data_IF_972848022733
#
_entry.id   IF_972848022733
#
_cell.length_a   1.000
_cell.length_b   1.000
_cell.length_c   1.000
_cell.angle_alpha   90.00
_cell.angle_beta   90.00
_cell.angle_gamma   90.00
#
_symmetry.space_group_name_H-M   'P 1'
#
loop_
_entity.id
_entity.type
_entity.pdbx_description
1 polymer ?
#
# COMPACT_ATOMS: atom_id res chain seq x y z
N UNK A 1 -13.70 -14.89 42.25
CA UNK A 1 -12.86 -16.37 41.65
C UNK A 1 -12.51 -16.05 40.30
N UNK A 2 -11.84 -15.17 39.99
CA UNK A 2 -10.53 -15.06 39.54
C UNK A 2 -9.75 -16.35 38.64
N UNK A 3 -9.42 -15.24 37.21
CA UNK A 3 -8.33 -15.98 36.25
C UNK A 3 -8.29 -17.05 35.36
N UNK A 4 -9.14 -17.05 34.05
CA UNK A 4 -8.11 -17.54 33.25
C UNK A 4 -8.42 -16.38 31.98
N UNK A 5 -7.20 -15.70 31.50
CA UNK A 5 -6.94 -15.34 30.48
C UNK A 5 -5.79 -14.25 30.05
N UNK A 6 -4.60 -14.93 30.55
CA UNK A 6 -3.45 -13.39 30.36
C UNK A 6 -2.34 -14.17 29.88
N UNK A 7 -1.87 -15.17 28.65
CA UNK A 7 -0.94 -14.96 28.04
C UNK A 7 -0.59 -14.77 26.37
N UNK A 8 -0.37 -13.94 26.25
CA UNK A 8 0.11 -13.32 24.77
C UNK A 8 1.23 -12.22 25.61
N UNK A 9 2.48 -13.41 25.55
CA UNK A 9 3.69 -12.39 25.61
C UNK A 9 4.23 -11.40 24.88
N UNK A 10 4.42 -10.17 25.20
CA UNK A 10 4.34 -9.22 24.59
C UNK A 10 6.11 -9.56 24.84
N UNK A 11 6.84 -9.85 23.90
CA UNK A 11 8.15 -9.49 24.84
C UNK A 11 8.66 -7.94 24.77
N UNK A 12 8.98 -7.70 25.35
CA UNK A 12 9.80 -6.00 26.01
C UNK A 12 10.43 -5.52 25.22
N UNK A 13 10.61 -4.54 24.17
CA UNK A 13 12.16 -4.76 23.94
C UNK A 13 13.29 -4.26 25.09
N UNK A 14 14.05 -4.38 25.10
CA UNK A 14 15.46 -4.06 25.94
C UNK A 14 16.06 -2.96 26.05
N UNK A 15 15.73 -2.15 26.85
CA UNK A 15 15.79 -0.53 27.58
C UNK A 15 17.57 -0.92 27.45
N UNK A 16 17.91 0.19 26.25
CA UNK A 16 19.21 0.70 25.76
C UNK A 16 19.09 1.94 26.92
N UNK A 17 19.67 1.25 28.22
CA UNK A 17 19.97 2.75 29.26
C UNK A 17 20.93 3.46 28.13
N UNK A 18 20.82 4.23 27.75
CA UNK A 18 22.46 5.83 27.88
C UNK A 18 21.87 6.77 28.34
N UNK A 19 22.92 6.53 29.77
CA UNK A 19 22.68 7.68 30.30
C UNK A 19 23.25 8.71 29.56
N UNK A 20 22.91 9.77 28.66
CA UNK A 20 24.04 11.21 28.41
C UNK A 20 23.76 12.03 29.05
N UNK A 21 25.16 12.50 29.63
CA UNK A 21 25.37 13.68 30.86
C UNK A 21 24.53 14.94 30.27
N UNK A 22 23.63 15.51 31.21
CA UNK A 22 23.55 17.25 31.16
C UNK A 22 24.92 17.69 30.93
N UNK A 23 25.41 18.54 29.68
CA UNK A 23 26.29 19.83 29.85
C UNK A 23 25.27 20.80 29.50
N UNK A 24 25.03 21.50 30.46
CA UNK A 24 24.31 23.02 30.44
C UNK A 24 25.70 23.83 29.86
N UNK A 25 25.19 24.17 28.61
CA UNK A 25 26.19 25.48 27.73
C UNK A 25 25.22 26.40 27.83
N UNK A 26 25.50 28.02 28.48
CA UNK A 26 24.78 29.30 28.28
C UNK A 26 25.20 29.94 27.08
N UNK A 27 24.17 30.63 26.94
CA UNK A 27 24.32 31.85 25.60
C UNK A 27 25.53 32.70 25.52
N UNK A 28 25.99 32.93 24.54
CA UNK A 28 26.98 33.66 24.03
C UNK A 28 27.02 34.21 22.60
N UNK A 29 26.72 34.98 22.08
CA UNK A 29 27.25 35.47 20.83
C UNK A 29 27.33 35.83 19.64
N UNK A 30 26.46 36.34 19.11
CA UNK A 30 27.40 36.30 17.68
C UNK A 30 28.18 35.67 16.63
N UNK A 31 28.07 35.50 15.26
CA UNK A 31 28.49 36.23 14.16
C UNK A 31 28.40 35.20 13.21
N UNK A 32 27.32 35.69 12.02
CA UNK A 32 27.13 35.32 10.91
C UNK A 32 28.77 34.97 9.94
N UNK A 33 28.67 33.59 9.51
CA UNK A 33 30.05 33.74 8.86
C UNK A 33 29.21 32.90 7.79
N UNK A 34 29.29 33.84 6.49
CA UNK A 34 28.66 33.36 5.03
C UNK A 34 29.49 31.92 4.50
N UNK A 35 29.13 31.20 4.85
CA UNK A 35 29.98 29.86 4.03
C UNK A 35 29.26 29.74 2.53
N UNK A 36 30.32 29.96 1.48
CA UNK A 36 30.80 29.82 0.17
C UNK A 36 30.48 28.45 -0.36
N UNK A 37 28.80 28.02 -1.37
CA UNK A 37 29.09 26.77 -1.98
C UNK A 37 30.25 26.90 -2.27
N UNK A 38 30.86 25.72 -2.32
CA UNK A 38 31.85 25.01 -3.04
C UNK A 38 32.03 24.66 -4.47
N UNK A 39 32.21 25.13 -5.57
CA UNK A 39 32.06 24.60 -6.98
C UNK A 39 32.71 23.24 -7.28
N UNK A 40 31.65 22.49 -7.14
CA UNK A 40 31.40 21.00 -7.68
C UNK A 40 31.79 21.15 -9.13
N UNK A 41 32.75 20.70 -9.55
CA UNK A 41 33.16 21.05 -11.31
C UNK A 41 32.30 19.56 -11.73
N UNK A 42 32.28 19.86 -12.90
CA UNK A 42 31.17 18.72 -13.80
C UNK A 42 31.67 17.27 -14.33
N UNK A 43 32.61 16.54 -13.48
CA UNK A 43 32.92 15.34 -13.65
C UNK A 43 32.11 14.50 -12.94
N UNK A 44 31.73 14.09 -11.73
CA UNK A 44 31.53 13.08 -11.48
C UNK A 44 29.91 12.69 -11.55
N UNK A 45 29.17 12.76 -12.78
CA UNK A 45 28.10 12.52 -13.01
C UNK A 45 27.71 11.21 -13.79
N UNK A 46 29.73 10.51 -14.53
CA UNK A 46 29.19 9.32 -14.96
C UNK A 46 29.79 7.92 -14.26
N UNK A 47 30.52 8.22 -13.03
CA UNK A 47 30.31 7.26 -12.04
C UNK A 47 29.47 6.39 -11.28
N UNK A 48 28.34 7.04 -10.64
CA UNK A 48 27.63 6.48 -9.92
C UNK A 48 26.60 5.76 -10.62
N UNK A 49 26.53 5.78 -12.05
CA UNK A 49 25.80 4.79 -12.83
C UNK A 49 26.10 3.25 -12.62
N UNK A 50 27.45 3.10 -12.32
CA UNK A 50 27.91 1.40 -12.78
C UNK A 50 27.32 0.74 -10.99
N UNK A 51 27.30 1.70 -10.07
CA UNK A 51 27.49 0.70 -8.81
C UNK A 51 25.86 0.75 -7.98
N UNK A 52 25.02 0.88 -9.20
CA UNK A 52 23.36 0.19 -8.51
C UNK A 52 22.92 -0.70 -9.40
N UNK A 53 23.73 -1.42 -10.08
CA UNK A 53 23.64 -2.61 -10.54
C UNK A 53 22.49 -3.58 -9.70
N UNK A 54 23.02 -3.63 -8.59
CA UNK A 54 22.12 -4.67 -8.13
C UNK A 54 21.56 -4.19 -6.78
N UNK A 55 20.20 -5.18 -6.36
CA UNK A 55 20.05 -4.74 -4.98
C UNK A 55 21.05 -4.86 -3.44
N UNK A 56 21.90 -5.31 -3.40
CA UNK A 56 22.85 -5.81 -2.41
C UNK A 56 23.70 -4.55 -2.32
N UNK A 57 24.42 -3.60 -3.66
CA UNK A 57 24.93 -2.60 -3.89
C UNK A 57 24.47 -1.15 -3.47
N UNK A 58 22.65 -1.44 -3.93
CA UNK A 58 22.58 -0.26 -3.44
C UNK A 58 21.80 -0.66 -1.89
N UNK A 59 21.62 -1.37 -1.34
CA UNK A 59 21.51 -1.25 0.32
C UNK A 59 22.75 -0.87 0.49
N UNK A 60 24.49 -1.23 0.72
CA UNK A 60 25.54 -1.22 1.01
C UNK A 60 25.90 0.40 0.60
N UNK A 61 25.80 0.80 -0.42
CA UNK A 61 25.64 2.44 -0.84
C UNK A 61 24.71 3.25 0.15
N UNK A 62 23.85 2.99 0.91
CA UNK A 62 23.16 3.66 1.79
C UNK A 62 23.36 3.49 3.25
N UNK A 63 23.75 2.16 3.34
CA UNK A 63 24.48 1.94 4.46
C UNK A 63 25.41 0.88 5.24
N UNK A 64 26.45 1.89 4.50
CA UNK A 64 27.62 1.74 4.30
C UNK A 64 28.51 1.37 5.54
N UNK A 65 27.88 1.34 6.80
CA UNK A 65 28.40 1.39 7.98
C UNK A 65 27.89 0.32 8.67
N UNK A 66 27.32 -0.88 8.50
CA UNK A 66 26.75 -2.16 9.26
C UNK A 66 27.05 -3.02 8.13
N UNK A 67 26.62 -3.30 6.98
CA UNK A 67 26.31 -4.36 6.13
C UNK A 67 27.88 -4.94 5.39
N UNK A 68 28.12 -6.17 6.07
CA UNK A 68 29.63 -6.57 4.73
C UNK A 68 28.48 -6.96 3.61
N UNK A 69 29.22 -6.77 2.20
CA UNK A 69 28.18 -7.21 1.14
C UNK A 69 27.80 -8.26 1.57
N UNK A 70 27.99 -9.76 2.24
CA UNK A 70 27.91 -10.81 1.87
C UNK A 70 26.34 -10.70 2.86
N UNK A 71 26.12 -9.74 3.85
CA UNK A 71 25.11 -9.55 4.58
C UNK A 71 23.79 -8.84 3.70
N UNK A 72 24.04 -8.22 3.18
CA UNK A 72 22.79 -7.44 2.21
C UNK A 72 22.74 -8.91 1.27
N UNK A 73 23.58 -9.57 0.35
CA UNK A 73 23.50 -10.61 -0.57
C UNK A 73 22.38 -12.00 0.52
N UNK A 74 22.98 -11.83 1.71
CA UNK A 74 22.11 -12.90 2.92
C UNK A 74 20.73 -12.33 3.15
N UNK A 75 20.26 -11.23 2.87
CA UNK A 75 19.28 -10.63 3.33
C UNK A 75 17.80 -10.78 1.90
N UNK A 76 18.90 -10.42 0.71
CA UNK A 76 18.16 -10.58 -0.27
C UNK A 76 17.61 -11.62 -0.80
N UNK A 77 18.38 -13.08 -0.38
CA UNK A 77 17.98 -14.21 -0.20
C UNK A 77 17.24 -14.73 0.41
N UNK A 78 17.25 -13.97 1.54
CA UNK A 78 15.90 -14.48 2.57
C UNK A 78 14.63 -13.71 2.45
N UNK A 79 14.94 -12.18 1.55
CA UNK A 79 13.46 -11.60 1.56
C UNK A 79 13.60 -11.65 -0.35
N UNK A 80 13.20 -13.29 -0.71
CA UNK A 80 12.32 -12.75 -2.52
C UNK A 80 11.85 -12.00 -2.85
N UNK A 81 11.04 -11.36 -2.27
CA UNK A 81 9.98 -10.58 -2.43
C UNK A 81 10.37 -8.77 -3.06
N UNK A 82 11.44 -8.55 -2.46
CA UNK A 82 12.12 -7.53 -2.54
C UNK A 82 12.62 -7.37 -4.48
N UNK A 83 12.84 -8.31 -5.21
CA UNK A 83 13.74 -8.49 -6.32
C UNK A 83 11.95 -8.16 -7.37
N UNK A 84 10.94 -7.99 -6.85
CA UNK A 84 9.63 -7.52 -7.39
C UNK A 84 10.05 -5.92 -7.67
N UNK A 85 10.27 -5.54 -6.60
CA UNK A 85 10.55 -3.33 -6.82
C UNK A 85 11.38 -3.42 -7.70
N UNK A 86 11.24 -2.34 -8.55
CA UNK A 86 12.07 -1.51 -9.40
C UNK A 86 13.37 -0.79 -8.36
N UNK A 87 14.59 -0.99 -9.14
CA UNK A 87 15.47 -0.65 -8.26
C UNK A 87 15.54 1.15 -7.89
N UNK A 88 15.18 1.61 -8.80
CA UNK A 88 15.16 3.25 -8.55
C UNK A 88 14.25 3.57 -7.71
N UNK A 89 13.00 2.44 -7.59
CA UNK A 89 12.00 2.78 -6.47
C UNK A 89 12.61 2.39 -4.90
N UNK A 90 13.29 1.42 -5.11
CA UNK A 90 13.98 0.56 -3.83
C UNK A 90 15.04 1.72 -2.96
N UNK A 91 15.81 2.43 -4.52
CA UNK A 91 16.66 3.32 -3.82
C UNK A 91 15.88 4.63 -3.43
N UNK A 92 15.22 4.58 -4.16
CA UNK A 92 14.18 6.37 -3.25
C UNK A 92 13.79 5.53 -1.57
N UNK A 93 13.17 4.20 -1.84
CA UNK A 93 12.55 4.06 -0.38
C UNK A 93 13.66 4.11 0.44
N UNK A 94 15.01 3.58 0.17
CA UNK A 94 15.84 3.78 1.01
C UNK A 94 17.05 4.84 1.16
N UNK A 95 16.65 5.81 0.41
CA UNK A 95 17.01 6.94 0.50
C UNK A 95 15.97 7.78 1.63
N UNK A 96 14.88 7.83 1.72
CA UNK A 96 13.68 8.05 2.57
C UNK A 96 13.89 7.61 4.17
N UNK A 97 14.30 6.05 4.04
CA UNK A 97 14.68 5.63 5.27
C UNK A 97 16.01 6.32 6.05
N UNK A 98 16.86 6.54 5.66
CA UNK A 98 18.00 7.33 5.82
C UNK A 98 17.82 8.31 5.79
N UNK A 99 17.32 9.42 5.04
CA UNK A 99 17.05 10.39 5.75
C UNK A 99 15.89 10.98 6.56
N UNK A 100 15.16 9.76 7.41
CA UNK A 100 14.38 9.63 8.62
C UNK A 100 15.13 9.24 9.77
N UNK A 101 16.56 8.90 9.33
CA UNK A 101 17.37 8.80 10.74
C UNK A 101 16.94 7.02 11.25
N UNK A 102 16.72 6.05 10.48
CA UNK A 102 16.24 4.88 10.15
C UNK A 102 17.52 4.38 10.12
N UNK A 103 17.96 2.94 11.24
CA UNK A 103 19.39 2.09 10.92
C UNK A 103 18.84 1.35 10.22
N UNK A 104 19.96 0.61 9.64
CA UNK A 104 19.86 -0.52 8.88
C UNK A 104 19.09 -1.80 9.66
N UNK A 105 19.44 -2.16 10.90
CA UNK A 105 19.01 -2.80 11.82
C UNK A 105 17.80 -3.20 11.97
N UNK A 106 16.72 -1.31 12.02
CA UNK A 106 15.74 -1.74 11.96
C UNK A 106 15.04 -2.06 10.79
N UNK A 107 15.37 -1.51 9.85
CA UNK A 107 15.07 -2.07 8.21
C UNK A 107 15.35 -3.51 7.64
N UNK A 108 15.98 -4.41 8.77
CA UNK A 108 16.15 -5.74 8.16
C UNK A 108 15.17 -6.34 9.35
N UNK A 109 14.95 -5.39 10.94
CA UNK A 109 13.73 -6.39 11.18
C UNK A 109 12.42 -5.87 10.65
N UNK A 110 12.10 -4.93 10.21
CA UNK A 110 10.85 -4.35 9.42
C UNK A 110 11.16 -4.38 7.74
N UNK A 111 11.68 -5.19 7.16
CA UNK A 111 12.24 -5.58 5.65
C UNK A 111 10.67 -5.14 4.73
N UNK A 112 9.14 -5.45 5.17
CA UNK A 112 8.39 -5.31 4.45
C UNK A 112 8.03 -3.92 4.21
N UNK A 113 8.63 -2.46 4.62
CA UNK A 113 8.68 -1.34 4.38
C UNK A 113 9.35 -1.37 3.19
N UNK A 114 10.21 -2.14 2.85
CA UNK A 114 10.66 -1.91 1.47
C UNK A 114 9.94 -2.25 0.30
N UNK A 115 8.82 -2.88 0.44
CA UNK A 115 8.00 -3.29 -0.63
C UNK A 115 6.90 -2.06 -1.04
N UNK A 116 6.88 -0.80 -0.02
CA UNK A 116 6.21 0.32 -0.45
C UNK A 116 6.65 1.08 -1.04
N UNK A 117 6.03 1.85 -2.11
CA UNK A 117 6.40 3.15 -3.40
C UNK A 117 6.74 3.70 -1.91
N UNK A 118 7.54 4.66 -2.72
CA UNK A 118 8.03 6.49 -2.10
C UNK A 118 7.01 6.73 -1.87
N UNK A 119 6.15 7.12 -2.14
CA UNK A 119 4.77 8.14 -2.19
C UNK A 119 3.63 7.11 -1.51
N UNK A 120 3.85 6.10 -0.94
CA UNK A 120 3.02 5.09 0.26
C UNK A 120 4.05 5.48 1.30
N UNK A 121 5.40 4.98 1.48
CA UNK A 121 6.32 5.69 2.72
C UNK A 121 5.69 7.35 2.79
N UNK A 122 6.49 8.04 2.23
CA UNK A 122 6.14 9.28 2.74
C UNK A 122 4.59 9.90 3.38
N UNK A 123 3.61 9.35 2.68
CA UNK A 123 2.53 9.93 3.32
C UNK A 123 2.26 8.69 4.64
N UNK A 124 2.57 7.59 4.59
CA UNK A 124 2.43 7.25 5.70
C UNK A 124 3.43 7.94 7.32
N UNK A 125 4.84 7.94 6.86
CA UNK A 125 5.56 9.04 7.95
C UNK A 125 4.87 10.63 8.21
N UNK A 126 4.60 11.39 7.06
CA UNK A 126 3.39 12.25 7.13
C UNK A 126 2.51 11.73 8.40
N UNK A 127 1.40 11.12 8.08
CA UNK A 127 0.28 11.02 8.84
C UNK A 127 1.29 10.60 10.43
N UNK A 128 2.00 10.02 11.22
CA UNK A 128 2.75 10.21 11.99
C UNK A 128 3.44 11.46 12.32
N UNK A 129 3.99 12.36 11.80
CA UNK A 129 3.81 13.53 12.25
C UNK A 129 2.76 14.22 12.04
N UNK A 130 1.67 14.00 11.37
CA UNK A 130 0.57 15.16 11.93
C UNK A 130 -0.42 14.68 13.10
N UNK A 131 0.25 13.67 13.59
CA UNK A 131 -0.34 12.95 15.15
C UNK A 131 0.88 13.01 16.14
N UNK A 132 1.96 14.18 15.85
CA UNK A 132 3.05 14.12 16.77
C UNK A 132 4.19 13.24 17.12
N UNK A 133 4.07 12.38 15.99
CA UNK A 133 5.26 11.47 16.44
C UNK A 133 6.49 11.42 15.37
N UNK A 134 7.37 12.17 15.63
CA UNK A 134 8.09 12.56 14.66
C UNK A 134 9.41 11.35 14.21
N UNK A 135 9.51 10.08 15.06
CA UNK A 135 10.36 8.89 14.95
C UNK A 135 9.17 8.05 15.06
N UNK A 136 8.25 7.47 13.78
CA UNK A 136 7.50 6.13 14.33
C UNK A 136 8.60 5.20 13.99
N UNK A 137 7.77 3.78 14.70
CA UNK A 137 8.99 2.51 14.44
C UNK A 137 8.48 1.99 12.25
N UNK A 138 9.30 1.20 12.29
CA UNK A 138 9.04 1.08 10.78
C UNK A 138 7.28 0.05 10.77
N UNK A 139 7.59 -0.90 11.93
CA UNK A 139 6.22 -1.38 12.32
C UNK A 139 5.08 -0.34 12.06
N UNK A 140 5.06 0.04 12.84
CA UNK A 140 3.85 1.29 12.78
C UNK A 140 3.79 2.11 11.58
N UNK A 141 4.72 2.07 10.74
CA UNK A 141 5.04 2.71 9.27
C UNK A 141 4.19 1.51 8.40
N UNK A 142 4.49 0.22 8.65
CA UNK A 142 3.78 -0.16 7.55
C UNK A 142 2.43 -1.14 7.79
N UNK A 143 2.02 -0.76 9.77
CA UNK A 143 0.80 -0.88 9.77
C UNK A 143 0.12 0.30 10.30
N UNK A 144 0.13 1.38 9.39
CA UNK A 144 -0.78 2.18 10.05
C UNK A 144 -1.77 2.38 10.35
N UNK A 145 -2.50 1.76 9.44
CA UNK A 145 -3.94 0.94 9.54
C UNK A 145 -4.57 0.83 11.51
N UNK A 146 -3.91 -0.28 11.59
CA UNK A 146 -3.72 -0.82 13.30
C UNK A 146 -3.18 0.57 14.02
N UNK A 147 -1.89 1.11 13.54
CA UNK A 147 -1.59 2.68 14.46
C UNK A 147 -2.89 2.95 14.69
N UNK A 148 -3.75 3.55 13.64
CA UNK A 148 -5.04 4.40 13.83
C UNK A 148 -6.46 3.54 14.48
N UNK A 149 -5.85 2.66 14.97
CA UNK A 149 -6.72 2.25 15.54
C UNK A 149 -6.68 1.88 17.37
N UNK A 150 -5.41 2.45 17.51
CA UNK A 150 -5.07 2.86 18.93
C UNK A 150 -5.80 4.14 19.23
N UNK A 151 -6.08 4.10 20.43
CA UNK A 151 -6.61 5.54 21.09
C UNK A 151 -5.32 6.54 22.10
N UNK A 152 -5.81 8.05 22.33
CA UNK A 152 -4.68 8.45 23.12
C UNK A 152 -4.08 7.49 24.72
N UNK A 153 -5.39 7.26 25.39
CA UNK A 153 -5.05 6.55 26.31
C UNK A 153 -4.11 5.51 26.35
N UNK A 154 -3.93 4.78 25.41
CA UNK A 154 -3.27 3.61 25.33
C UNK A 154 -1.92 3.89 24.99
N UNK A 155 -2.08 5.25 23.75
CA UNK A 155 -0.28 5.64 23.30
C UNK A 155 0.17 6.38 24.83
N UNK A 156 -0.13 6.93 26.13
CA UNK A 156 -0.08 7.76 27.06
C UNK A 156 0.72 6.40 27.64
N UNK A 157 -0.12 5.10 27.98
CA UNK A 157 0.44 4.02 28.94
C UNK A 157 1.58 3.62 28.29
N UNK A 158 1.79 3.64 26.63
CA UNK A 158 2.50 3.21 26.18
C UNK A 158 4.26 3.89 26.04
N UNK A 159 4.36 5.36 26.70
CA UNK A 159 4.57 6.50 27.02
C UNK A 159 5.37 6.91 25.40
N UNK A 160 4.09 6.69 24.33
CA UNK A 160 4.11 7.37 22.59
C UNK A 160 4.02 8.84 23.48
N UNK A 161 2.60 9.41 24.10
CA UNK A 161 2.48 10.67 24.72
C UNK A 161 2.90 10.99 26.17
N UNK A 162 2.81 11.94 26.70
CA UNK A 162 3.14 12.73 27.67
C UNK A 162 1.55 12.69 28.41
N UNK A 163 1.92 12.73 29.82
CA UNK A 163 0.17 12.46 30.95
C UNK A 163 -0.32 14.16 30.24
N UNK A 164 -1.78 13.94 29.83
CA UNK A 164 -2.27 15.40 29.97
C UNK A 164 -2.12 15.60 28.05
N UNK A 165 -0.79 15.12 27.17
CA UNK A 165 -0.82 15.44 25.64
C UNK A 165 -2.41 15.42 25.16
N UNK A 166 -2.48 16.49 24.68
CA UNK A 166 -3.97 16.92 23.43
C UNK A 166 -3.30 16.36 22.35
N UNK A 167 -3.78 15.46 21.51
CA UNK A 167 -3.80 15.61 20.23
C UNK A 167 -4.29 16.61 19.11
N UNK A 168 -5.67 17.00 19.91
CA UNK A 168 -6.19 17.60 18.52
C UNK A 168 -5.85 19.21 18.64
N UNK A 169 -5.05 19.91 19.17
CA UNK A 169 -4.90 21.14 18.72
C UNK A 169 -3.83 21.13 17.94
N UNK A 170 -2.67 19.59 18.09
CA UNK A 170 -1.61 19.85 17.15
C UNK A 170 -2.15 19.26 16.07
N UNK A 171 -2.98 18.14 15.58
CA UNK A 171 -3.50 18.24 14.36
C UNK A 171 -4.36 19.02 13.58
N UNK A 172 -4.69 19.86 14.37
CA UNK A 172 -5.61 20.87 13.71
C UNK A 172 -4.44 22.13 13.74
N UNK A 173 -2.69 21.94 14.29
CA UNK A 173 -2.21 22.86 13.80
C UNK A 173 -1.42 22.63 12.79
N UNK A 174 -1.12 21.12 12.24
CA UNK A 174 -0.20 20.40 11.28
C UNK A 174 -1.05 20.57 10.19
N UNK A 175 -1.99 20.94 10.17
CA UNK A 175 -2.77 21.26 9.05
C UNK A 175 -3.46 22.79 8.86
N UNK A 176 -2.48 23.71 8.54
CA UNK A 176 -2.98 24.90 9.16
C UNK A 176 -4.05 25.60 7.81
N UNK A 177 -4.55 25.18 6.87
CA UNK A 177 -5.42 25.08 5.92
C UNK A 177 -7.38 24.44 5.81
N UNK A 178 -6.55 23.68 6.61
CA UNK A 178 -8.34 23.28 7.40
C UNK A 178 -8.89 24.29 8.28
N UNK A 179 -9.57 25.10 7.47
CA UNK A 179 -10.66 25.79 8.00
C UNK A 179 -12.14 25.28 8.22
N UNK A 180 -12.29 24.43 9.60
CA UNK A 180 -13.36 23.98 10.00
C UNK A 180 -14.03 25.30 10.44
N UNK A 181 -15.41 24.82 10.68
CA UNK A 181 -16.11 26.16 11.54
C UNK A 181 -16.24 26.25 12.49
N UNK A 182 -16.11 27.02 13.49
CA UNK A 182 -15.60 27.04 15.34
C UNK A 182 -16.69 25.69 15.88
N UNK A 183 -17.76 25.70 15.38
CA UNK A 183 -19.40 25.14 15.96
C UNK A 183 -18.82 23.43 15.72
N UNK A 184 -17.93 22.83 14.50
CA UNK A 184 -17.59 21.70 14.26
C UNK A 184 -16.33 21.40 15.53
N UNK A 185 -15.67 22.46 15.65
CA UNK A 185 -14.06 22.18 16.76
C UNK A 185 -15.17 22.08 18.19
N UNK A 186 -15.96 23.10 18.38
CA UNK A 186 -16.47 23.03 19.91
C UNK A 186 -17.39 22.06 19.89
N UNK A 187 -18.07 21.02 19.31
CA UNK A 187 -18.69 19.66 18.93
C UNK A 187 -18.02 18.58 19.31
N UNK A 188 -16.59 18.91 18.64
CA UNK A 188 -15.68 17.69 18.74
C UNK A 188 -15.21 17.59 20.05
N UNK A 189 -14.93 19.00 20.76
CA UNK A 189 -14.01 18.86 22.08
C UNK A 189 -14.89 18.48 23.06
N UNK A 190 -16.42 18.24 22.67
CA UNK A 190 -17.52 17.34 23.66
C UNK A 190 -17.85 15.89 23.19
N UNK A 191 -17.31 15.68 22.26
CA UNK A 191 -17.94 14.33 21.79
C UNK A 191 -16.55 12.90 21.88
N UNK A 192 -15.62 13.76 21.96
CA UNK A 192 -14.29 12.81 21.60
C UNK A 192 -13.68 12.93 23.24
N UNK A 193 -13.16 12.19 23.69
CA UNK A 193 -12.78 11.90 25.04
C UNK A 193 -11.38 10.69 24.65
N UNK A 194 -10.41 10.72 25.66
CA UNK A 194 -9.21 10.10 25.60
C UNK A 194 -9.19 8.29 25.07
N UNK A 195 -10.22 7.17 25.07
CA UNK A 195 -11.09 6.21 24.81
C UNK A 195 -11.05 6.40 23.44
N UNK A 196 -11.13 7.55 22.28
CA UNK A 196 -11.68 7.34 21.10
C UNK A 196 -10.40 7.14 20.28
N UNK A 197 -10.83 6.23 19.37
CA UNK A 197 -9.68 5.80 18.38
C UNK A 197 -9.48 6.76 17.53
N UNK A 198 -7.92 6.81 16.76
CA UNK A 198 -7.08 7.91 16.24
C UNK A 198 -7.87 8.28 14.93
N UNK A 199 -8.74 6.87 14.42
CA UNK A 199 -8.69 6.77 13.19
C UNK A 199 -10.30 8.02 12.80
N UNK A 200 -11.04 7.83 14.12
CA UNK A 200 -12.40 7.92 14.06
C UNK A 200 -12.48 9.70 14.17
N UNK A 201 -11.41 10.49 14.83
CA UNK A 201 -10.78 11.32 15.19
C UNK A 201 -10.41 11.66 13.72
N UNK A 202 -9.56 11.24 12.99
CA UNK A 202 -9.11 11.57 11.62
C UNK A 202 -10.22 11.31 11.15
N UNK A 203 -11.36 10.49 10.34
CA UNK A 203 -12.28 10.67 9.66
C UNK A 203 -13.13 11.50 10.12
N UNK A 204 -13.67 11.94 11.04
CA UNK A 204 -14.48 12.94 11.83
C UNK A 204 -13.96 14.27 11.14
N UNK A 205 -12.61 14.91 11.41
CA UNK A 205 -12.09 16.08 10.92
C UNK A 205 -11.89 15.76 9.31
N UNK A 206 -11.64 14.91 8.57
CA UNK A 206 -12.03 15.07 6.95
C UNK A 206 -13.37 15.04 6.48
N UNK A 207 -14.17 14.05 6.87
CA UNK A 207 -15.68 14.26 6.39
C UNK A 207 -16.03 15.64 6.97
N UNK A 208 -15.78 16.73 8.16
CA UNK A 208 -16.58 17.68 8.10
C UNK A 208 -16.03 18.52 7.37
N UNK A 209 -14.34 18.72 6.68
CA UNK A 209 -13.89 19.40 5.60
C UNK A 209 -14.45 19.15 4.60
N UNK A 210 -14.81 17.95 4.05
CA UNK A 210 -14.99 17.35 2.96
C UNK A 210 -16.49 18.02 2.36
N UNK A 211 -17.49 18.14 3.51
CA UNK A 211 -19.08 18.62 3.24
C UNK A 211 -18.90 19.89 3.09
N UNK A 212 -17.75 20.67 4.17
CA UNK A 212 -17.84 22.13 3.66
C UNK A 212 -17.10 22.25 2.66
N UNK A 213 -16.74 22.12 1.99
CA UNK A 213 -15.71 22.35 1.06
C UNK A 213 -16.27 22.04 -0.39
N UNK A 214 -17.24 21.01 -0.22
CA UNK A 214 -18.30 20.70 -1.33
C UNK A 214 -19.85 21.48 -1.11
N UNK A 215 -19.67 22.22 -0.11
CA UNK A 215 -21.44 22.03 0.64
C UNK A 215 -22.21 21.58 0.43
N UNK A 216 -21.61 20.05 1.19
CA UNK A 216 -22.67 19.07 0.75
C UNK A 216 -22.98 18.71 2.74
N UNK A 217 -23.88 17.98 2.55
CA UNK A 217 -23.92 17.19 4.13
C UNK A 217 -23.44 16.07 4.62
N UNK A 218 -22.89 15.85 6.01
CA UNK A 218 -22.22 15.08 6.15
C UNK A 218 -22.61 13.38 5.24
N UNK A 219 -24.02 13.31 5.38
CA UNK A 219 -24.53 11.54 4.77
C UNK A 219 -24.19 11.73 3.43
N UNK A 220 -24.36 12.76 2.52
CA UNK A 220 -23.47 12.55 1.15
C UNK A 220 -22.12 12.39 1.35
N UNK A 221 -21.50 12.97 2.21
CA UNK A 221 -19.65 12.69 2.35
C UNK A 221 -19.59 11.15 2.90
N UNK A 222 -20.32 10.63 3.65
CA UNK A 222 -20.12 9.39 4.23
C UNK A 222 -20.07 8.53 3.29
N UNK A 223 -21.33 8.36 1.93
CA UNK A 223 -21.30 7.65 0.92
C UNK A 223 -20.13 7.23 0.14
N UNK A 224 -19.29 7.94 0.02
CA UNK A 224 -18.29 8.28 -0.67
C UNK A 224 -17.18 7.39 0.22
N UNK A 225 -16.63 7.36 1.36
CA UNK A 225 -16.45 6.41 2.00
C UNK A 225 -16.62 4.82 2.03
N UNK A 226 -18.16 4.27 2.06
CA UNK A 226 -18.33 3.39 1.65
C UNK A 226 -18.24 2.46 0.24
N UNK A 227 -17.63 3.33 -0.94
CA UNK A 227 -17.20 2.83 -1.99
C UNK A 227 -15.89 2.58 -1.61
N UNK A 228 -15.67 1.44 -2.27
CA UNK A 228 -14.06 0.82 -2.37
C UNK A 228 -12.64 1.50 -2.37
N UNK A 229 -12.30 1.97 -1.13
CA UNK A 229 -10.67 2.73 -1.39
C UNK A 229 -10.77 3.64 -0.74
N UNK A 230 -11.30 4.27 0.16
CA UNK A 230 -11.32 5.52 0.90
C UNK A 230 -11.74 5.05 2.47
N UNK A 231 -9.98 5.59 3.40
CA UNK A 231 -9.72 6.53 3.36
C UNK A 231 -8.42 5.44 2.89
N UNK A 232 -7.18 6.38 1.89
CA UNK A 232 -6.23 6.19 1.70
C UNK A 232 -5.27 6.03 2.40
N UNK A 233 -5.38 6.94 3.98
CA UNK A 233 -4.31 7.10 5.00
C UNK A 233 -3.34 8.06 4.48
N UNK A 234 -3.52 9.04 4.09
CA UNK A 234 -2.67 9.86 4.03
C UNK A 234 -3.08 11.37 4.68
N UNK A 235 -2.09 11.94 4.82
CA UNK A 235 -2.37 13.81 5.40
C UNK A 235 -3.59 14.12 5.09
N UNK A 236 -4.11 15.06 6.25
CA UNK A 236 -5.28 15.94 6.17
C UNK A 236 -5.21 16.74 5.12
N UNK A 237 -3.96 17.47 5.45
CA UNK A 237 -3.18 18.56 4.28
C UNK A 237 -2.95 18.28 3.14
N UNK A 238 -2.85 16.59 2.44
CA UNK A 238 -2.77 15.98 1.54
C UNK A 238 -4.23 15.79 0.94
N UNK A 239 -5.24 16.39 1.63
CA UNK A 239 -6.91 16.04 1.48
C UNK A 239 -6.75 17.63 1.00
N UNK A 240 -6.44 18.34 1.43
CA UNK A 240 -7.05 20.33 1.69
C UNK A 240 -6.42 20.09 -0.09
N UNK A 241 -4.81 19.86 -0.43
CA UNK A 241 -4.22 20.90 -1.65
C UNK A 241 -5.01 19.83 -2.90
N UNK A 242 -5.61 18.14 -2.32
CA UNK A 242 -5.97 17.40 -3.63
C UNK A 242 -7.57 18.22 -3.97
N UNK A 243 -7.92 18.60 -3.23
CA UNK A 243 -9.56 19.04 -3.22
C UNK A 243 -9.45 20.35 -3.89
N UNK A 244 -8.26 21.24 -3.56
CA UNK A 244 -7.74 22.86 -4.28
C UNK A 244 -7.23 22.28 -5.92
N UNK A 245 -6.95 21.21 -5.96
CA UNK A 245 -6.78 20.91 -7.62
C UNK A 245 -7.72 20.64 -8.34
N UNK A 246 -8.53 19.79 -7.87
CA UNK A 246 -10.02 19.47 -8.00
C UNK A 246 -10.62 20.29 -8.17
N UNK A 247 -10.92 21.32 -7.36
CA UNK A 247 -12.08 22.44 -7.97
C UNK A 247 -11.71 23.51 -8.78
N UNK A 248 -10.41 23.91 -7.97
CA UNK A 248 -9.81 25.38 -8.81
C UNK A 248 -9.14 24.94 -9.66
N UNK A 249 -8.53 23.72 -10.21
CA UNK A 249 -7.51 23.80 -11.36
C UNK A 249 -8.44 22.69 -12.56
N UNK A 250 -9.20 21.82 -11.96
CA UNK A 250 -9.90 21.03 -12.56
C UNK A 250 -11.25 21.35 -13.24
N UNK A 251 -11.99 22.27 -12.17
CA UNK A 251 -13.27 22.77 -12.60
C UNK A 251 -14.57 21.48 -12.07
N UNK A 252 -13.62 20.63 -11.05
CA UNK A 252 -15.02 19.54 -11.07
C UNK A 252 -15.87 19.61 -9.90
N UNK A 253 -16.94 19.20 -9.95
CA UNK A 253 -18.20 19.53 -9.00
C UNK A 253 -18.05 17.80 -8.12
N UNK A 254 -18.84 18.46 -7.04
CA UNK A 254 -18.80 16.81 -6.02
C UNK A 254 -19.68 15.64 -6.58
N UNK A 255 -20.50 15.78 -7.47
CA UNK A 255 -20.90 14.51 -8.29
C UNK A 255 -20.22 13.91 -9.21
N UNK A 256 -19.49 14.60 -9.50
CA UNK A 256 -18.20 13.74 -10.49
C UNK A 256 -17.42 13.20 -9.74
N UNK A 257 -16.78 13.70 -8.50
CA UNK A 257 -16.54 12.95 -7.06
C UNK A 257 -16.79 11.88 -6.46
N UNK A 258 -18.01 12.24 -6.41
CA UNK A 258 -19.07 10.89 -6.39
C UNK A 258 -19.18 9.87 -7.10
N UNK A 259 -19.52 10.09 -8.24
CA UNK A 259 -19.26 8.90 -8.91
C UNK A 259 -17.75 8.62 -9.29
N UNK A 260 -16.65 8.91 -9.06
CA UNK A 260 -15.20 8.17 -8.55
C UNK A 260 -14.17 9.33 -7.33
N UNK A 261 -14.53 8.27 -6.29
CA UNK A 261 -14.17 8.98 -5.35
C UNK A 261 -12.79 8.72 -4.92
N UNK A 262 -12.11 7.71 -6.01
CA UNK A 262 -10.35 7.60 -6.17
C UNK A 262 -9.83 8.72 -6.33
N UNK A 263 -10.68 9.72 -6.89
CA UNK A 263 -10.04 11.13 -7.36
C UNK A 263 -9.46 11.72 -6.15
N UNK A 264 -9.92 11.58 -5.14
CA UNK A 264 -9.39 11.98 -3.76
C UNK A 264 -7.95 10.95 -3.36
N UNK A 265 -7.95 10.24 -3.86
CA UNK A 265 -7.03 9.42 -3.44
C UNK A 265 -5.73 9.59 -4.33
N UNK A 266 -5.54 10.68 -5.34
CA UNK A 266 -4.12 11.05 -5.50
C UNK A 266 -3.52 12.08 -4.95
N UNK A 267 -2.07 12.11 -5.24
CA UNK A 267 -1.10 12.93 -4.92
C UNK A 267 -1.16 13.94 -5.37
N UNK A 268 -1.39 15.10 -4.45
CA UNK A 268 -1.18 16.90 -5.29
C UNK A 268 -0.39 16.99 -6.08
N UNK A 269 1.40 16.51 -5.58
CA UNK A 269 2.30 16.77 -5.96
C UNK A 269 2.25 16.23 -7.17
N UNK A 270 1.79 15.24 -7.40
CA UNK A 270 2.36 14.21 -8.85
C UNK A 270 0.72 15.12 -9.84
N UNK A 271 -0.04 15.09 -9.20
CA UNK A 271 -1.27 15.84 -10.21
C UNK A 271 -0.77 16.97 -10.39
N UNK A 272 -0.38 17.78 -9.80
CA UNK A 272 0.36 19.19 -10.26
C UNK A 272 1.27 19.09 -11.41
N UNK A 273 2.52 18.33 -11.16
CA UNK A 273 3.48 18.37 -12.03
C UNK A 273 2.67 18.01 -13.21
N UNK A 274 1.92 16.58 -13.59
CA UNK A 274 0.89 16.64 -14.71
C UNK A 274 0.13 17.54 -15.14
N UNK A 275 -0.49 18.54 -14.39
CA UNK A 275 -1.50 19.50 -14.90
C UNK A 275 -0.47 20.91 -15.63
N UNK A 276 1.25 20.82 -14.85
CA UNK A 276 2.40 21.65 -15.35
C UNK A 276 2.40 21.32 -16.78
N UNK A 277 2.90 20.03 -16.86
CA UNK A 277 3.18 19.90 -18.51
C UNK A 277 1.87 19.12 -18.98
N UNK A 278 0.70 19.37 -18.71
CA UNK A 278 -0.23 19.32 -19.59
C UNK A 278 -1.30 20.35 -19.32
N UNK A 279 -1.32 21.42 -19.12
CA UNK A 279 -2.07 22.66 -18.78
C UNK A 279 -3.87 22.56 -19.43
N UNK A 280 -3.73 21.81 -20.09
CA UNK A 280 -4.85 21.90 -21.12
C UNK A 280 -5.66 20.82 -20.33
N UNK A 281 -5.77 20.30 -19.94
CA UNK A 281 -6.17 18.87 -19.45
C UNK A 281 -7.73 19.41 -18.32
N UNK A 282 -7.22 20.12 -17.08
CA UNK A 282 -8.22 21.16 -16.49
C UNK A 282 -9.13 21.69 -17.32
N UNK A 283 -9.33 22.23 -18.93
CA UNK A 283 -10.14 22.52 -19.40
C UNK A 283 -10.78 22.28 -20.67
N UNK A 284 -10.51 20.56 -20.67
CA UNK A 284 -11.52 19.98 -21.19
C UNK A 284 -12.28 18.69 -20.18
N UNK A 285 -13.85 19.42 -20.22
CA UNK A 285 -14.57 18.33 -19.80
C UNK A 285 -14.74 16.99 -19.74
N UNK A 286 -14.19 16.44 -21.45
CA UNK A 286 -14.25 15.16 -21.69
C UNK A 286 -13.67 14.11 -21.41
N UNK A 287 -12.10 14.91 -20.61
CA UNK A 287 -10.59 14.02 -19.92
C UNK A 287 -11.15 13.62 -18.99
N UNK A 288 -12.03 13.85 -18.12
CA UNK A 288 -12.26 13.91 -16.72
C UNK A 288 -13.02 12.57 -16.13
N UNK A 289 -13.35 11.73 -16.84
CA UNK A 289 -13.53 10.03 -16.32
C UNK A 289 -11.94 9.98 -15.97
N UNK A 290 -11.44 10.25 -15.12
CA UNK A 290 -10.23 9.38 -14.83
C UNK A 290 -9.95 8.67 -13.67
N UNK A 291 -10.08 7.17 -14.69
CA UNK A 291 -10.01 6.12 -14.14
C UNK A 291 -8.54 5.97 -13.52
N UNK A 292 -8.57 5.26 -11.94
CA UNK A 292 -6.90 5.42 -11.77
C UNK A 292 -6.15 4.42 -12.74
N UNK A 293 -6.84 3.79 -13.37
CA UNK A 293 -5.53 3.16 -14.86
C UNK A 293 -5.04 4.52 -15.96
N UNK A 294 -5.59 5.52 -16.21
CA UNK A 294 -5.19 6.85 -16.57
C UNK A 294 -4.30 7.35 -15.64
N UNK A 295 -4.67 7.32 -14.79
CA UNK A 295 -3.20 8.44 -14.18
C UNK A 295 -2.02 7.73 -13.87
N UNK A 296 -2.18 6.30 -13.37
CA UNK A 296 -0.77 5.60 -14.25
C UNK A 296 -0.12 5.73 -15.50
N UNK A 297 -1.00 5.77 -16.01
CA UNK A 297 -0.64 6.09 -18.20
C UNK A 297 -0.38 7.53 -18.04
N UNK A 298 -0.36 8.19 -17.04
CA UNK A 298 -0.24 9.87 -17.38
C UNK A 298 1.42 10.07 -16.53
N UNK A 299 1.23 8.95 -15.60
CA UNK A 299 3.25 8.86 -15.09
C UNK A 299 3.91 8.53 -16.52
N UNK A 300 3.45 7.89 -17.54
CA UNK A 300 4.11 7.28 -18.80
C UNK A 300 4.39 8.26 -19.34
N UNK A 301 5.30 9.20 -19.88
CA UNK A 301 5.25 10.32 -20.79
C UNK A 301 5.40 9.96 -22.28
N UNK A 302 5.09 8.85 -22.19
CA UNK A 302 5.15 8.08 -23.98
C UNK A 302 3.78 8.01 -23.96
N UNK A 303 3.15 7.45 -23.09
CA UNK A 303 1.61 6.99 -23.36
C UNK A 303 0.76 8.47 -23.27
N UNK A 304 1.26 9.52 -22.46
CA UNK A 304 0.35 10.68 -21.99
C UNK A 304 0.76 11.27 -23.60
N UNK A 305 1.30 11.56 -23.97
CA UNK A 305 1.88 12.12 -25.38
C UNK A 305 0.81 11.00 -26.28
N UNK A 306 0.76 10.26 -26.39
CA UNK A 306 -0.14 9.48 -26.94
C UNK A 306 -1.57 9.40 -27.15
N UNK A 307 -1.93 9.86 -25.80
CA UNK A 307 -3.74 10.29 -25.31
C UNK A 307 -3.65 11.21 -25.36
N UNK A 308 -2.67 12.42 -25.79
CA UNK A 308 -3.64 13.39 -25.56
C UNK A 308 -3.43 14.06 -26.97
N UNK A 309 -2.38 13.35 -27.94
CA UNK A 309 -2.57 13.49 -29.01
C UNK A 309 -3.79 12.76 -29.43
N UNK A 310 -4.19 11.74 -28.93
CA UNK A 310 -5.47 11.25 -29.73
C UNK A 310 -7.03 11.95 -29.06
N UNK A 311 -6.60 12.80 -28.05
CA UNK A 311 -7.60 13.51 -27.38
C UNK A 311 -8.03 14.81 -28.13
N UNK A 312 -6.74 15.58 -28.87
CA UNK A 312 -6.82 16.73 -29.57
C UNK A 312 -7.26 16.30 -31.00
N UNK A 313 -6.86 15.01 -31.41
CA UNK A 313 -7.63 14.45 -32.55
C UNK A 313 -8.97 14.25 -32.76
N UNK A 314 -9.65 14.27 -31.39
CA UNK A 314 -11.48 14.12 -31.24
C UNK A 314 -11.28 12.67 -31.52
N UNK A 315 -10.60 11.58 -31.12
CA UNK A 315 -10.85 10.06 -31.18
C UNK A 315 -11.53 9.77 -29.92
N UNK A 316 -11.07 10.16 -28.77
CA UNK A 316 -11.29 9.98 -27.68
C UNK A 316 -13.13 9.81 -26.81
N UNK A 317 -13.55 8.54 -27.77
CA UNK A 317 -14.76 8.40 -27.19
C UNK A 317 -15.32 7.75 -25.56
N UNK A 318 -14.17 7.20 -25.42
CA UNK A 318 -13.90 6.24 -23.89
C UNK A 318 -12.78 6.27 -23.51
N UNK A 319 -12.49 6.14 -22.48
CA UNK A 319 -11.18 5.70 -21.80
C UNK A 319 -10.97 4.37 -22.05
N UNK A 320 -12.00 3.10 -22.20
CA UNK A 320 -11.71 2.03 -22.75
C UNK A 320 -11.15 2.13 -23.99
N UNK A 321 -11.21 3.01 -25.10
CA UNK A 321 -10.59 3.12 -26.25
C UNK A 321 -9.01 3.62 -26.03
N UNK A 322 -9.14 4.52 -25.30
CA UNK A 322 -7.25 4.75 -25.35
C UNK A 322 -6.53 4.02 -24.87
N UNK A 323 -7.09 2.71 -23.74
CA UNK A 323 -6.09 1.59 -22.94
C UNK A 323 -6.18 0.89 -23.99
N UNK A 324 -7.18 0.62 -25.19
CA UNK A 324 -7.15 -0.44 -26.65
C UNK A 324 -6.30 0.24 -27.09
N UNK A 325 -5.61 1.48 -27.52
CA UNK A 325 -5.39 2.10 -28.52
C UNK A 325 -3.35 2.25 -28.12
N UNK A 326 -3.27 2.51 -26.90
CA UNK A 326 -2.15 3.05 -26.14
C UNK A 326 -1.41 1.49 -26.63
N UNK A 327 -1.42 0.04 -26.73
CA UNK A 327 -0.94 -0.82 -26.70
C UNK A 327 0.07 -1.29 -25.60
N UNK A 328 0.37 -0.60 -24.75
CA UNK A 328 1.12 -0.85 -23.39
C UNK A 328 0.39 -1.98 -22.71
N UNK A 329 1.02 -2.99 -23.07
CA UNK A 329 1.17 -4.32 -22.44
C UNK A 329 1.57 -3.94 -20.99
N UNK A 330 1.07 -3.60 -19.90
CA UNK A 330 1.74 -3.31 -18.75
C UNK A 330 0.77 -4.67 -18.28
N UNK A 331 1.48 -5.63 -18.09
CA UNK A 331 0.81 -6.82 -17.35
C UNK A 331 0.58 -6.48 -15.63
N UNK A 332 -0.89 -5.79 -15.81
CA UNK A 332 -1.21 -5.32 -14.27
C UNK A 332 -1.44 -6.76 -13.80
N UNK A 333 -0.64 -6.94 -12.93
CA UNK A 333 -1.30 -7.57 -11.47
C UNK A 333 -1.29 -6.70 -10.70
N UNK A 334 -3.36 -6.86 -10.73
CA UNK A 334 -4.13 -6.33 -10.18
C UNK A 334 -3.83 -7.53 -8.54
N UNK A 335 -2.90 -7.30 -8.08
CA UNK A 335 -3.10 -7.16 -6.50
C UNK A 335 -4.56 -7.20 -6.04
N UNK A 336 -5.50 -7.39 -6.17
CA UNK A 336 -6.66 -7.68 -5.97
C UNK A 336 -6.49 -7.95 -4.46
N UNK A 337 -6.85 -7.17 -3.46
CA UNK A 337 -7.15 -7.87 -2.39
C UNK A 337 -7.70 -8.64 -2.02
N UNK A 338 -7.17 -9.82 -1.81
CA UNK A 338 -8.65 -11.02 -1.08
C UNK A 338 -9.45 -9.85 -0.38
N UNK A 339 -10.74 -10.59 -0.93
CA UNK A 339 -12.11 -10.35 0.33
C UNK A 339 -11.75 -10.45 1.63
N UNK A 340 -12.31 -10.09 2.78
CA UNK A 340 -12.16 -11.01 4.05
C UNK A 340 -13.24 -12.17 4.27
N UNK A 341 -14.50 -11.58 3.28
CA UNK A 341 -15.58 -12.80 3.34
C UNK A 341 -14.72 -14.29 2.48
N UNK A 342 -14.08 -13.83 1.58
CA UNK A 342 -13.10 -15.27 0.98
C UNK A 342 -12.14 -15.88 2.09
N UNK A 343 -11.32 -14.76 2.80
CA UNK A 343 -10.44 -15.21 4.08
C UNK A 343 -11.14 -15.82 4.66
N UNK A 344 -12.60 -15.54 5.28
CA UNK A 344 -13.05 -16.26 6.29
C UNK A 344 -13.56 -17.51 5.91
N UNK A 345 -14.40 -17.66 4.37
CA UNK A 345 -14.69 -18.81 3.82
C UNK A 345 -13.94 -19.72 4.00
N UNK A 346 -12.54 -19.74 3.23
CA UNK A 346 -11.31 -20.52 3.10
C UNK A 346 -11.13 -20.99 4.14
N UNK A 347 -10.80 -19.84 5.45
CA UNK A 347 -10.43 -20.98 6.78
C UNK A 347 -11.35 -21.43 7.47
N UNK A 348 -12.36 -21.30 7.51
CA UNK A 348 -13.84 -22.09 7.78
C UNK A 348 -13.47 -23.76 7.24
N UNK A 349 -13.31 -23.45 5.95
CA UNK A 349 -13.91 -24.65 5.07
C UNK A 349 -12.42 -25.58 5.10
N UNK A 350 -11.52 -25.06 5.56
CA UNK A 350 -9.99 -25.43 5.35
C UNK A 350 -9.62 -26.25 6.73
N UNK A 351 -10.39 -25.33 7.86
CA UNK A 351 -10.00 -25.87 9.09
C UNK A 351 -8.67 -25.26 9.53
N UNK A 352 -8.49 -23.55 8.69
CA UNK A 352 -7.09 -23.13 9.14
C UNK A 352 -7.47 -21.90 10.38
N UNK A 353 -6.26 -21.35 10.89
CA UNK A 353 -6.54 -19.89 11.31
C UNK A 353 -6.99 -18.67 9.97
N UNK A 354 -7.55 -17.69 10.49
CA UNK A 354 -8.22 -16.57 9.83
C UNK A 354 -6.64 -16.04 8.77
N UNK A 355 -5.57 -16.16 9.63
CA UNK A 355 -4.21 -15.05 9.53
C UNK A 355 -3.52 -16.70 8.68
N UNK A 356 -3.35 -17.09 8.68
CA UNK A 356 -3.34 -18.32 7.97
C UNK A 356 -3.47 -18.66 6.32
N UNK A 357 -5.04 -18.61 6.80
CA UNK A 357 -5.40 -18.83 4.99
C UNK A 357 -5.90 -17.24 4.42
N UNK A 358 -4.86 -16.49 4.89
CA UNK A 358 -4.48 -14.87 4.44
C UNK A 358 -3.18 -14.50 4.01
N UNK A 359 -3.01 -15.94 4.65
CA UNK A 359 -0.99 -15.61 3.97
C UNK A 359 -0.90 -16.98 2.78
N UNK A 360 -1.78 -17.84 3.15
CA UNK A 360 -1.94 -18.78 1.61
C UNK A 360 -2.59 -17.65 0.18
N UNK A 361 -3.91 -17.43 0.73
CA UNK A 361 -4.42 -16.87 -0.49
C UNK A 361 -3.53 -15.43 -1.02
N UNK A 362 -2.33 -14.86 -0.08
CA UNK A 362 -1.99 -13.67 -0.83
C UNK A 362 -0.62 -14.22 -1.32
N UNK A 363 -0.06 -15.15 -1.21
CA UNK A 363 0.86 -16.29 -2.31
C UNK A 363 0.08 -16.64 -3.52
N UNK A 364 0.58 -15.61 -5.06
CA UNK A 364 0.04 -16.21 -6.27
C UNK A 364 -1.66 -16.20 -6.53
N UNK A 365 -2.53 -15.90 -5.29
CA UNK A 365 -3.48 -15.83 -5.74
C UNK A 365 -4.35 -14.78 -6.32
N UNK A 366 -4.81 -15.03 -7.67
CA UNK A 366 -5.52 -14.01 -8.14
C UNK A 366 -6.74 -14.14 -8.72
N UNK A 367 -7.86 -13.44 -7.80
CA UNK A 367 -9.67 -13.09 -7.73
C UNK A 367 -10.10 -13.43 -9.36
N UNK A 368 -10.05 -13.63 -10.53
CA UNK A 368 -9.72 -13.46 -11.74
C UNK A 368 -11.74 -13.47 -12.16
N UNK A 369 -12.10 -15.10 -11.59
CA UNK A 369 -13.42 -15.33 -11.27
C UNK A 369 -14.13 -14.99 -10.47
N UNK A 370 -13.65 -14.20 -9.23
CA UNK A 370 -14.57 -14.33 -7.71
C UNK A 370 -14.74 -15.10 -6.84
N UNK A 371 -15.30 -14.90 -6.04
CA UNK A 371 -15.64 -15.89 -4.86
C UNK A 371 -16.94 -16.91 -5.24
N UNK A 372 -17.58 -16.93 -5.61
CA UNK A 372 -18.86 -18.14 -6.09
C UNK A 372 -17.65 -19.11 -6.52
N UNK A 373 -17.03 -19.36 -7.89
CA UNK A 373 -16.06 -19.86 -8.63
C UNK A 373 -15.22 -20.44 -7.18
N UNK A 374 -14.78 -19.52 -6.62
CA UNK A 374 -13.60 -20.70 -5.49
C UNK A 374 -14.31 -21.77 -4.13
N UNK A 375 -15.41 -20.96 -4.70
CA UNK A 375 -16.76 -21.96 -3.38
C UNK A 375 -16.86 -23.13 -4.48
N UNK A 376 -16.87 -23.14 -5.56
CA UNK A 376 -17.67 -24.23 -6.63
C UNK A 376 -16.80 -25.35 -6.89
N UNK A 377 -14.66 -24.59 -7.11
CA UNK A 377 -13.76 -25.54 -7.46
C UNK A 377 -13.30 -26.30 -5.56
N UNK A 378 -13.58 -25.29 -4.91
CA UNK A 378 -13.28 -26.33 -3.22
C UNK A 378 -14.28 -27.53 -3.19
N UNK A 379 -15.61 -27.17 -3.54
CA UNK A 379 -16.63 -28.06 -3.41
C UNK A 379 -16.15 -29.54 -3.98
N UNK A 380 -16.05 -29.26 -5.48
CA UNK A 380 -15.68 -29.90 -6.54
C UNK A 380 -14.46 -30.78 -6.16
N UNK A 381 -13.16 -30.29 -5.53
CA UNK A 381 -11.80 -30.98 -4.83
C UNK A 381 -12.62 -31.88 -3.96
N UNK A 382 -13.41 -31.46 -3.14
CA UNK A 382 -14.02 -32.34 -2.05
C UNK A 382 -14.65 -33.89 -2.55
N UNK A 383 -15.59 -33.29 -3.30
CA UNK A 383 -16.20 -34.39 -4.38
C UNK A 383 -15.10 -35.34 -4.98
N UNK A 384 -14.42 -34.72 -5.54
CA UNK A 384 -13.34 -35.67 -5.65
C UNK A 384 -12.31 -36.96 -4.75
N UNK A 385 -12.46 -36.30 -3.54
CA UNK A 385 -11.67 -37.42 -2.57
C UNK A 385 -10.25 -36.60 -2.25
N UNK A 386 -9.94 -35.35 -2.59
CA UNK A 386 -8.86 -34.93 -2.36
C UNK A 386 -9.15 -33.82 -0.37
N UNK A 387 -7.88 -33.99 0.24
CA UNK A 387 -7.78 -33.81 2.03
C UNK A 387 -7.41 -31.70 1.82
N UNK A 388 -7.64 -31.89 2.86
CA UNK A 388 -7.95 -30.24 3.06
C UNK A 388 -6.25 -29.85 2.85
N UNK A 389 -5.55 -31.12 3.56
CA UNK A 389 -3.88 -30.99 3.25
C UNK A 389 -3.76 -30.59 1.69
N UNK A 390 -4.05 -31.59 1.27
CA UNK A 390 -3.52 -31.51 -0.10
C UNK A 390 -4.10 -30.39 -0.82
N UNK A 391 -5.46 -29.78 -0.15
CA UNK A 391 -6.04 -28.45 -0.91
C UNK A 391 -5.11 -27.30 -0.81
N UNK A 392 -4.58 -26.86 0.74
CA UNK A 392 -3.69 -25.90 0.89
C UNK A 392 -2.19 -26.04 0.07
N UNK A 393 -2.08 -27.42 0.22
CA UNK A 393 -0.63 -27.57 -0.61
C UNK A 393 -1.14 -27.28 -2.26
N UNK A 394 -2.33 -26.84 -2.48
CA UNK A 394 -2.19 -27.11 -3.98
C UNK A 394 -3.75 -25.90 -3.75
N UNK A 395 -3.19 -25.01 -3.09
CA UNK A 395 -4.29 -23.77 -3.18
C UNK A 395 -4.59 -22.76 -4.91
N UNK A 396 -3.41 -23.02 -5.53
CA UNK A 396 -3.41 -22.30 -6.73
C UNK A 396 -4.88 -23.23 -7.27
N UNK A 397 -5.29 -24.41 -7.43
CA UNK A 397 -6.24 -24.74 -7.81
C UNK A 397 -7.40 -23.94 -7.74
N UNK A 398 -7.77 -23.36 -6.85
CA UNK A 398 -8.97 -22.22 -6.94
C UNK A 398 -8.76 -20.57 -7.38
N UNK A 399 -7.30 -20.78 -8.38
CA UNK A 399 -7.61 -19.75 -9.17
C UNK A 399 -8.01 -19.97 -10.84
N UNK A 400 -7.83 -21.10 -10.89
CA UNK A 400 -8.98 -21.60 -12.20
C UNK A 400 -10.36 -21.55 -12.31
N UNK A 401 -11.14 -21.50 -13.34
CA UNK A 401 -12.68 -21.45 -13.73
C UNK A 401 -12.43 -22.49 -13.38
N UNK A 402 -13.92 -22.99 -12.84
CA UNK A 402 -14.76 -24.21 -12.61
C UNK A 402 -14.85 -25.40 -13.44
N UNK A 403 -14.94 -24.64 -14.59
CA UNK A 403 -15.15 -25.81 -15.74
C UNK A 403 -13.87 -26.08 -16.48
N UNK A 404 -12.83 -25.68 -16.25
CA UNK A 404 -11.21 -25.95 -16.25
C UNK A 404 -10.31 -27.12 -15.24
N UNK A 405 -10.96 -26.54 -14.06
CA UNK A 405 -10.32 -27.70 -12.99
C UNK A 405 -11.59 -29.01 -12.94
N UNK A 406 -12.74 -28.77 -13.15
CA UNK A 406 -13.85 -29.78 -13.48
C UNK A 406 -13.19 -30.98 -14.77
N UNK A 407 -12.84 -30.28 -15.71
CA UNK A 407 -12.37 -30.90 -17.18
C UNK A 407 -10.73 -31.51 -16.81
N UNK A 408 -9.33 -30.52 -16.22
CA UNK A 408 -8.21 -30.92 -15.50
C UNK A 408 -8.61 -32.51 -14.84
N UNK A 409 -9.55 -32.38 -13.81
CA UNK A 409 -9.71 -33.55 -13.07
C UNK A 409 -10.48 -34.66 -14.19
N UNK A 410 -11.27 -34.74 -14.82
CA UNK A 410 -11.48 -35.80 -15.50
C UNK A 410 -10.44 -36.23 -16.69
N UNK A 411 -9.92 -35.94 -16.99
CA UNK A 411 -8.11 -35.77 -18.00
C UNK A 411 -7.22 -36.52 -17.02
N UNK A 412 -7.05 -35.92 -15.78
CA UNK A 412 -6.05 -35.66 -15.09
C UNK A 412 -5.27 -37.62 -14.74
N UNK A 413 -6.11 -38.93 -14.29
CA UNK A 413 -6.05 -40.16 -14.39
C UNK A 413 -5.34 -40.57 -15.40
N UNK A 414 -5.73 -40.22 -16.98
CA UNK A 414 -4.78 -40.50 -18.42
C UNK A 414 -3.89 -39.84 -18.60
N UNK A 415 -3.28 -38.69 -17.82
CA UNK A 415 -2.03 -38.13 -18.40
C UNK A 415 -0.75 -38.67 -17.76
N UNK A 416 0.11 -38.52 -18.61
CA UNK A 416 1.43 -39.13 -18.53
C UNK A 416 2.55 -38.60 -17.54
N UNK A 417 1.91 -37.60 -17.42
CA UNK A 417 2.76 -36.81 -15.77
C UNK A 417 2.29 -37.40 -14.17
N UNK A 418 0.66 -37.77 -14.36
CA UNK A 418 0.17 -38.49 -13.46
C UNK A 418 0.33 -39.85 -13.03
N UNK A 419 0.90 -40.51 -13.73
CA UNK A 419 1.24 -42.09 -13.72
C UNK A 419 2.81 -42.20 -12.68
N UNK A 420 2.02 -43.13 -11.87
CA UNK A 420 0.80 -44.29 -12.21
C UNK A 420 0.10 -43.28 -10.65
N UNK A 421 -1.63 -43.21 -11.11
CA UNK A 421 -2.30 -42.78 -10.94
C UNK A 421 -2.82 -42.49 -8.92
N UNK A 422 -2.64 -43.71 -9.05
CA UNK A 422 -2.65 -44.03 -7.39
C UNK A 422 -1.70 -43.44 -6.26
N UNK A 423 -0.43 -43.58 -7.08
CA UNK A 423 0.64 -43.18 -6.10
C UNK A 423 0.87 -41.60 -5.98
N UNK A 424 -0.09 -41.03 -6.87
CA UNK A 424 -0.08 -39.61 -6.90
C UNK A 424 -1.35 -39.37 -6.04
N UNK A 425 -2.33 -39.84 -5.95
CA UNK A 425 -3.45 -39.82 -5.24
C UNK A 425 -3.31 -39.62 -4.06
N UNK A 426 -2.37 -40.26 -2.80
CA UNK A 426 -1.80 -39.99 -1.63
C UNK A 426 -0.68 -39.10 -1.53
N UNK A 427 -0.12 -38.27 -2.29
CA UNK A 427 0.66 -37.69 -2.64
C UNK A 427 0.46 -36.13 -2.00
N UNK A 428 0.52 -35.70 -1.33
CA UNK A 428 0.10 -34.18 -0.59
C UNK A 428 0.27 -33.30 -1.74
N UNK A 429 0.78 -33.29 -2.86
CA UNK A 429 1.59 -32.06 -3.79
C UNK A 429 0.91 -32.52 -5.00
N UNK A 430 0.10 -33.70 -5.27
CA UNK A 430 -1.38 -33.84 -6.37
C UNK A 430 -1.63 -32.90 -6.74
N UNK A 431 -2.40 -31.63 -6.25
CA UNK A 431 -3.27 -30.67 -7.07
C UNK A 431 -2.01 -29.48 -7.46
N UNK A 432 -0.74 -29.61 -6.58
CA UNK A 432 0.20 -28.96 -7.30
C UNK A 432 0.37 -29.15 -9.04
N UNK A 433 0.48 -30.60 -9.08
CA UNK A 433 0.42 -31.31 -10.64
C UNK A 433 -0.21 -31.29 -11.32
N UNK A 434 -1.98 -31.32 -10.38
CA UNK A 434 -2.60 -31.00 -11.85
C UNK A 434 -3.07 -29.29 -11.82
N UNK A 435 -2.84 -28.12 -10.87
CA UNK A 435 -2.36 -27.27 -11.60
C UNK A 435 -1.64 -26.77 -12.76
N UNK A 436 -0.34 -27.51 -12.61
CA UNK A 436 0.78 -27.47 -13.48
C UNK A 436 -0.09 -27.97 -14.96
N UNK A 437 -0.62 -29.35 -14.92
CA UNK A 437 -1.19 -29.92 -16.23
C UNK A 437 -2.00 -28.95 -16.73
N UNK A 438 -3.28 -28.31 -16.04
CA UNK A 438 -4.12 -27.00 -16.65
C UNK A 438 -3.61 -26.24 -17.50
N UNK A 439 -2.25 -25.41 -16.62
CA UNK A 439 -1.51 -24.30 -17.17
C UNK A 439 -0.97 -25.00 -18.15
N UNK A 440 -0.51 -26.20 -18.69
CA UNK A 440 0.00 -26.72 -19.68
C UNK A 440 -0.92 -26.77 -21.27
N UNK A 441 -2.08 -27.10 -21.16
CA UNK A 441 -3.14 -27.33 -22.09
C UNK A 441 -3.28 -26.01 -22.29
N UNK A 442 -3.64 -24.96 -21.49
CA UNK A 442 -4.12 -23.66 -21.11
C UNK A 442 -2.89 -22.47 -20.84
N UNK A 443 -2.14 -22.25 -22.57
CA UNK A 443 -0.97 -21.54 -22.16
C UNK A 443 -1.80 -20.26 -21.93
N UNK A 444 -2.56 -19.78 -22.37
CA UNK A 444 -3.29 -18.14 -22.64
C UNK A 444 -3.56 -17.98 -20.89
N UNK A 445 -3.80 -18.65 -19.97
CA UNK A 445 -3.96 -18.86 -18.50
C UNK A 445 -2.63 -18.50 -17.99
N UNK A 446 -1.59 -17.05 -17.82
CA UNK A 446 -0.77 -16.70 -18.24
C UNK A 446 -0.97 -16.84 -16.83
N UNK A 447 -0.13 -16.96 -15.43
CA UNK A 447 0.09 -17.14 -14.43
C UNK A 447 1.40 -17.15 -13.97
N UNK A 448 1.75 -15.75 -12.96
CA UNK A 448 3.55 -15.79 -12.81
C UNK A 448 3.59 -17.14 -12.09
N UNK A 449 4.46 -18.43 -12.39
CA UNK A 449 5.49 -19.02 -11.62
C UNK A 449 6.37 -18.66 -11.52
N UNK A 450 7.01 -18.42 -10.78
CA UNK A 450 8.30 -18.66 -10.16
C UNK A 450 9.33 -19.87 -10.45
N UNK A 451 9.86 -19.99 -11.35
CA UNK A 451 11.11 -21.21 -10.95
C UNK A 451 12.26 -20.99 -10.35
#
# INVERSE_FOLDING_TARGET
>A
MLNILARQTWRQPVLCSSKVLMATRTLAGEQQARVRPSNLGPQEKTKTSHYLRSWYSIIYHHYNDTTSQPEAKLFISYFPKIKTVLKPIFDEVLTILQCQGYSWEEVKEYRGVLLLSPSQLRRRLQIFHDFSIDRPTLHQVFYVSEFLDCNTSVLRVNGVYSQGYDILPHLLDSVKDLSLPQHILDQFDSQFDDTVPLKDIYLYLLKHYLAQRFSRDIDDIEMLFDKVGLPTWKSLAAYVHICDIIINSLGLDFETIQANPLLLNLEPEEVKKVLERYPNIGKSSTVICMSEKLLRILRDSKSVKELLNAAEAGSLVTIASAIQETGVKTKFHRIQRVSSELILYVAQELDVEKHEARELLQEDFQLQYGIANVKMVLQLLFDFGFTREQIINGILVLNFEYGVVEQGLREFPSRTEAQPFHEWMENPFVLQLLAYCIKKDVPHLEFPFRR
#
